data_IF_783851359148
#
_entry.id   IF_783851359148
#
_cell.length_a   1.000
_cell.length_b   1.000
_cell.length_c   1.000
_cell.angle_alpha   90.00
_cell.angle_beta   90.00
_cell.angle_gamma   90.00
#
_symmetry.space_group_name_H-M   'P 1'
#
loop_
_entity.id
_entity.type
_entity.pdbx_description
1 polymer ?
#
# COMPACT_ATOMS: atom_id res chain seq x y z
N UNK A 1 -19.87 -30.66 -14.10
CA UNK A 1 -18.93 -29.96 -13.24
C UNK A 1 -17.28 -30.34 -12.84
N UNK A 2 -17.11 -29.75 -13.81
CA UNK A 2 -15.28 -30.46 -13.33
C UNK A 2 -14.88 -29.98 -11.78
N UNK A 3 -14.32 -31.30 -11.30
CA UNK A 3 -13.59 -31.06 -9.84
C UNK A 3 -11.96 -30.77 -9.91
N UNK A 4 -12.08 -29.84 -10.33
CA UNK A 4 -10.75 -29.40 -10.68
C UNK A 4 -10.81 -28.07 -11.18
N UNK A 5 -11.79 -27.00 -10.60
CA UNK A 5 -10.88 -25.62 -11.02
C UNK A 5 -10.87 -25.11 -9.73
N UNK A 6 -9.45 -25.15 -9.25
CA UNK A 6 -9.48 -24.71 -7.98
C UNK A 6 -8.71 -23.33 -8.82
N UNK A 7 -8.73 -22.65 -9.81
CA UNK A 7 -7.71 -21.29 -10.18
C UNK A 7 -8.79 -20.16 -10.01
N UNK A 8 -9.76 -20.36 -9.35
CA UNK A 8 -10.90 -19.27 -8.61
C UNK A 8 -10.49 -19.10 -7.52
N UNK A 9 -9.95 -19.57 -7.03
CA UNK A 9 -9.04 -18.80 -5.32
C UNK A 9 -7.62 -18.31 -5.25
N UNK A 10 -7.65 -16.86 -5.80
CA UNK A 10 -6.57 -16.10 -6.06
C UNK A 10 -5.51 -15.95 -4.60
N UNK A 11 -5.64 -16.16 -3.83
CA UNK A 11 -5.30 -16.24 -2.45
C UNK A 11 -4.93 -17.23 -1.94
N UNK A 12 -3.84 -17.49 -1.13
CA UNK A 12 -3.86 -18.88 0.39
C UNK A 12 -5.03 -18.57 0.93
N UNK A 13 -5.36 -17.43 1.52
CA UNK A 13 -6.46 -17.45 2.46
C UNK A 13 -7.82 -17.71 2.10
N UNK A 14 -8.25 -17.61 0.47
CA UNK A 14 -8.52 -17.96 0.27
C UNK A 14 -8.89 -19.64 -0.80
N UNK A 15 -8.23 -20.21 -1.16
CA UNK A 15 -8.00 -21.39 -1.43
C UNK A 15 -7.83 -22.09 0.10
N UNK A 16 -7.22 -21.86 1.30
CA UNK A 16 -7.70 -22.63 2.53
C UNK A 16 -8.44 -22.37 2.97
N UNK A 17 -8.98 -21.02 3.19
CA UNK A 17 -9.99 -21.30 3.76
C UNK A 17 -12.01 -21.84 3.14
N UNK A 18 -11.41 -21.67 1.86
CA UNK A 18 -12.60 -22.31 0.95
C UNK A 18 -12.78 -24.09 1.92
N UNK A 19 -11.74 -24.64 1.97
CA UNK A 19 -11.90 -25.92 2.61
C UNK A 19 -12.21 -27.17 1.69
N UNK A 20 -11.86 -26.45 0.50
CA UNK A 20 -12.13 -27.76 -0.74
C UNK A 20 -11.20 -28.91 -0.33
N UNK A 21 -12.12 -30.24 -0.60
CA UNK A 21 -10.95 -31.51 -0.42
C UNK A 21 -9.86 -31.83 -1.38
N UNK A 22 -10.42 -31.12 -2.78
CA UNK A 22 -9.34 -31.35 -4.22
C UNK A 22 -8.56 -30.15 -4.22
N UNK A 23 -8.59 -29.05 -3.38
CA UNK A 23 -7.69 -27.56 -3.46
C UNK A 23 -6.50 -27.99 -2.61
N UNK A 24 -5.61 -27.18 -2.53
CA UNK A 24 -4.49 -26.45 -1.44
C UNK A 24 -3.59 -25.50 -2.36
N UNK A 25 -3.07 -24.97 -1.40
CA UNK A 25 -2.45 -23.44 -1.46
C UNK A 25 -0.89 -23.92 -1.73
N UNK A 26 -0.03 -24.30 -3.26
CA UNK A 26 1.07 -24.20 -3.39
C UNK A 26 1.86 -23.04 -3.09
N UNK A 27 2.48 -23.22 -1.75
CA UNK A 27 3.62 -21.94 -1.48
C UNK A 27 4.58 -21.89 -2.47
N UNK A 28 5.26 -22.51 -3.05
CA UNK A 28 6.16 -22.13 -4.76
C UNK A 28 5.65 -21.66 -5.14
N UNK A 29 4.01 -22.11 -6.25
CA UNK A 29 3.91 -21.52 -7.18
C UNK A 29 2.84 -20.28 -6.96
N UNK A 30 2.72 -19.78 -5.43
CA UNK A 30 2.04 -19.02 -5.07
C UNK A 30 0.51 -18.80 -5.72
N UNK A 31 -0.20 -20.55 -6.23
CA UNK A 31 -0.88 -20.59 -6.27
C UNK A 31 -2.36 -21.50 -6.19
N UNK A 32 -3.70 -21.62 -5.99
CA UNK A 32 -4.50 -22.21 -5.37
C UNK A 32 -4.51 -23.53 -6.44
N UNK A 33 -3.73 -24.61 -6.20
CA UNK A 33 -3.96 -25.92 -7.49
C UNK A 33 -4.61 -27.27 -6.32
N UNK A 34 -5.16 -27.98 -7.88
CA UNK A 34 -5.44 -29.58 -7.23
C UNK A 34 -4.56 -30.16 -6.65
N UNK A 35 -4.63 -31.16 -5.55
CA UNK A 35 -4.06 -31.56 -5.01
C UNK A 35 -3.67 -33.29 -5.61
N UNK A 36 -4.25 -33.54 -6.49
CA UNK A 36 -4.28 -34.96 -7.55
C UNK A 36 -2.86 -34.54 -8.31
N UNK A 37 -2.29 -33.31 -8.92
CA UNK A 37 -1.76 -32.90 -9.32
C UNK A 37 -0.69 -32.27 -9.30
N UNK A 38 -0.68 -32.24 -7.69
CA UNK A 38 1.23 -32.02 -6.57
C UNK A 38 1.75 -33.29 -6.40
N UNK A 39 2.68 -33.67 -6.68
CA UNK A 39 3.99 -34.51 -6.70
C UNK A 39 4.12 -34.96 -5.27
N UNK A 40 3.99 -36.39 -5.30
CA UNK A 40 4.26 -37.13 -3.99
C UNK A 40 5.18 -36.10 -2.80
N UNK A 41 6.51 -36.05 -4.09
CA UNK A 41 7.79 -35.16 -2.96
C UNK A 41 7.57 -34.06 -2.19
N UNK A 42 6.61 -33.27 -3.08
CA UNK A 42 6.10 -31.73 -2.72
C UNK A 42 5.18 -31.51 -1.61
N UNK A 43 4.65 -32.10 -1.06
CA UNK A 43 3.52 -32.35 -0.01
C UNK A 43 3.93 -31.58 1.01
N UNK A 44 4.80 -31.48 1.33
CA UNK A 44 5.42 -30.10 2.74
C UNK A 44 5.09 -29.07 2.42
N UNK A 45 4.84 -28.30 0.76
CA UNK A 45 4.81 -27.42 0.54
C UNK A 45 3.71 -26.79 0.00
N UNK A 46 2.18 -27.71 0.42
CA UNK A 46 0.63 -27.30 0.26
C UNK A 46 0.28 -26.79 1.66
N UNK A 47 -0.24 -25.77 1.66
CA UNK A 47 -1.20 -25.50 2.60
C UNK A 47 -2.84 -25.60 2.43
N UNK A 48 -3.34 -26.37 3.62
CA UNK A 48 -4.58 -27.01 3.24
C UNK A 48 -5.19 -27.08 4.77
N UNK A 49 -6.57 -26.83 4.82
CA UNK A 49 -7.05 -26.86 6.17
C UNK A 49 -8.48 -27.40 6.43
N UNK A 50 -9.13 -28.73 6.22
CA UNK A 50 -10.24 -29.08 5.92
C UNK A 50 -10.98 -28.89 7.19
N UNK A 51 -10.45 -29.08 8.38
CA UNK A 51 -10.82 -29.84 9.77
C UNK A 51 -10.77 -27.90 10.56
N UNK A 52 -9.70 -27.58 10.70
CA UNK A 52 -9.69 -26.59 11.76
C UNK A 52 -9.36 -24.95 10.93
N UNK A 53 -9.45 -24.82 9.23
CA UNK A 53 -9.40 -23.51 8.99
C UNK A 53 -8.26 -23.07 9.64
N UNK A 54 -7.08 -23.73 9.39
CA UNK A 54 -6.58 -23.11 10.38
C UNK A 54 -5.27 -22.49 8.72
N UNK A 55 -5.47 -21.38 8.29
CA UNK A 55 -4.84 -20.60 7.51
C UNK A 55 -3.18 -19.76 7.98
N UNK A 56 -3.23 -19.77 9.25
CA UNK A 56 -1.97 -19.51 10.01
C UNK A 56 -0.71 -20.01 9.22
N UNK A 57 -0.47 -21.03 7.92
CA UNK A 57 0.86 -21.59 7.71
C UNK A 57 0.68 -20.54 5.89
N UNK A 58 -0.27 -19.83 6.15
CA UNK A 58 -0.02 -18.77 4.67
C UNK A 58 0.53 -17.97 4.70
N UNK A 59 1.38 -17.75 3.93
CA UNK A 59 2.43 -16.71 4.24
C UNK A 59 1.53 -15.46 4.50
N UNK A 60 2.52 -14.41 5.44
CA UNK A 60 1.67 -13.11 5.48
C UNK A 60 2.48 -12.32 4.35
N UNK A 61 0.71 -11.81 3.87
CA UNK A 61 0.97 -11.23 2.67
C UNK A 61 1.89 -9.64 3.40
N UNK A 62 2.99 -9.60 2.20
CA UNK A 62 3.98 -8.31 2.64
C UNK A 62 3.50 -7.29 2.61
N UNK A 63 3.27 -6.68 4.09
CA UNK A 63 2.24 -5.30 4.02
C UNK A 63 3.26 -4.29 3.19
N UNK A 64 3.13 -3.69 1.62
CA UNK A 64 3.40 -2.62 1.47
C UNK A 64 3.56 -1.12 2.47
N UNK A 65 5.36 -1.12 2.97
CA UNK A 65 5.43 0.17 3.59
C UNK A 65 5.30 1.12 2.69
N UNK A 66 4.92 2.20 2.28
CA UNK A 66 4.99 2.85 1.35
C UNK A 66 4.71 4.85 2.05
N UNK A 67 6.07 4.86 1.73
CA UNK A 67 5.80 6.54 1.80
C UNK A 67 5.89 7.35 0.77
N UNK A 68 4.52 7.84 1.55
CA UNK A 68 4.18 9.08 0.49
C UNK A 68 4.18 10.74 1.10
N UNK A 69 4.58 11.18 0.16
CA UNK A 69 4.93 12.76 0.48
C UNK A 69 3.62 13.93 -0.15
N UNK A 70 2.99 14.84 0.88
CA UNK A 70 1.77 15.54 0.44
C UNK A 70 2.40 17.17 0.88
N UNK A 71 1.49 18.16 0.11
CA UNK A 71 1.04 19.61 0.26
C UNK A 71 0.16 19.60 0.79
N UNK A 72 -0.21 20.88 1.69
CA UNK A 72 -2.01 21.41 1.64
C UNK A 72 -2.43 21.56 0.51
N UNK A 73 -3.82 21.39 0.88
CA UNK A 73 -4.41 21.30 -0.66
C UNK A 73 -4.34 19.97 -1.41
N UNK A 74 -3.38 19.38 -1.43
CA UNK A 74 -3.53 17.90 -1.88
C UNK A 74 -4.30 17.15 -2.08
N UNK A 75 -5.05 16.33 -2.95
CA UNK A 75 -5.98 14.99 -3.02
C UNK A 75 -4.94 13.91 -3.05
N UNK A 76 -4.93 13.37 -1.61
CA UNK A 76 -4.17 11.63 -1.96
C UNK A 76 -5.36 10.88 -2.16
N UNK A 77 -4.69 9.27 -2.22
CA UNK A 77 -4.94 8.03 -2.81
C UNK A 77 -4.13 7.22 -2.46
N UNK A 78 -4.95 6.82 -1.15
CA UNK A 78 -4.12 5.11 -0.70
C UNK A 78 -4.70 4.09 -0.91
N UNK A 79 -4.18 3.11 -2.17
CA UNK A 79 -4.92 1.98 -2.78
C UNK A 79 -4.61 1.02 -1.66
N UNK A 80 -5.73 0.35 -1.08
CA UNK A 80 -5.70 -1.40 -0.62
C UNK A 80 -6.35 -2.42 -1.40
N UNK A 81 -5.56 -3.27 -1.74
CA UNK A 81 -6.06 -4.47 -2.36
C UNK A 81 -6.68 -5.42 -1.47
N UNK A 82 -8.04 -6.02 -1.36
CA UNK A 82 -8.52 -7.25 -0.69
C UNK A 82 -7.50 -8.44 -0.67
N UNK A 83 -7.62 -8.86 0.55
CA UNK A 83 -6.99 -10.28 0.50
C UNK A 83 -7.98 -11.79 0.37
N UNK A 84 -8.80 -11.46 -0.05
CA UNK A 84 -10.11 -12.30 -0.87
C UNK A 84 -10.93 -11.64 -1.06
N UNK A 85 -12.04 -12.27 -1.73
CA UNK A 85 -13.74 -11.84 -2.82
C UNK A 85 -14.51 -11.65 -1.58
N UNK A 86 -14.32 -12.32 -0.24
CA UNK A 86 -15.19 -12.01 1.02
C UNK A 86 -14.76 -11.73 2.01
N UNK A 87 -13.29 -10.51 2.08
CA UNK A 87 -13.14 -9.62 2.88
C UNK A 87 -13.86 -8.38 2.86
N UNK A 88 -13.62 -7.66 4.10
CA UNK A 88 -13.97 -6.57 4.19
C UNK A 88 -12.93 -5.44 4.65
N UNK A 89 -12.74 -4.11 3.95
CA UNK A 89 -11.22 -3.59 4.10
C UNK A 89 -11.65 -2.56 5.23
N UNK A 90 -10.96 -2.46 6.38
CA UNK A 90 -10.89 -1.26 7.22
C UNK A 90 -9.52 -0.69 7.18
N UNK A 91 -10.02 0.50 7.58
CA UNK A 91 -8.95 1.58 7.35
C UNK A 91 -8.39 2.07 8.72
N UNK A 92 -7.39 2.16 9.64
CA UNK A 92 -7.16 3.02 10.53
C UNK A 92 -6.07 3.85 10.52
N UNK A 93 -6.14 4.53 11.43
CA UNK A 93 -4.99 5.95 11.19
C UNK A 93 -4.75 6.33 12.73
N UNK A 94 -3.15 6.24 12.95
CA UNK A 94 -2.59 6.10 14.07
C UNK A 94 -3.25 5.09 15.01
N UNK A 95 -3.50 3.50 14.70
CA UNK A 95 -4.64 2.62 15.58
C UNK A 95 -5.81 3.17 15.69
N UNK A 96 -6.47 3.69 15.16
CA UNK A 96 -8.06 4.33 14.82
C UNK A 96 -8.80 4.18 13.94
N UNK A 97 -9.80 3.58 13.75
CA UNK A 97 -10.70 3.34 12.87
C UNK A 97 -10.85 4.50 11.86
N UNK A 98 -10.90 4.53 10.69
CA UNK A 98 -11.31 5.59 10.01
C UNK A 98 -13.32 5.97 9.95
N UNK A 99 -13.74 6.31 10.86
CA UNK A 99 -15.11 6.13 10.50
C UNK A 99 -14.89 6.75 8.59
N UNK A 100 -16.14 6.54 8.25
CA UNK A 100 -16.48 6.63 6.95
C UNK A 100 -17.39 8.22 6.90
N UNK A 101 -17.60 8.98 7.67
CA UNK A 101 -18.59 10.37 7.92
C UNK A 101 -17.24 11.46 8.56
N UNK A 102 -16.34 11.23 8.18
CA UNK A 102 -15.15 12.56 8.39
C UNK A 102 -15.18 12.83 6.94
N UNK A 103 -15.73 14.48 7.09
CA UNK A 103 -15.99 14.94 5.25
C UNK A 103 -14.64 14.85 4.08
N UNK A 104 -13.39 14.63 4.76
CA UNK A 104 -12.63 14.28 4.26
C UNK A 104 -11.66 13.70 3.62
N UNK A 105 -12.65 12.38 4.35
CA UNK A 105 -11.82 11.07 3.78
C UNK A 105 -13.13 10.26 3.59
N UNK A 106 -13.02 9.54 2.40
CA UNK A 106 -13.90 8.69 1.38
C UNK A 106 -12.75 7.57 1.15
N UNK A 107 -13.61 6.73 1.49
CA UNK A 107 -14.09 4.86 1.04
C UNK A 107 -14.14 4.90 -0.51
N UNK A 108 -13.25 4.67 -1.95
CA UNK A 108 -14.34 4.29 -3.20
C UNK A 108 -13.40 3.32 -3.40
N UNK A 109 -13.82 1.98 -3.88
CA UNK A 109 -13.27 0.90 -4.66
C UNK A 109 -12.31 0.19 -4.07
N UNK A 110 -12.08 0.37 -2.15
CA UNK A 110 -10.74 -0.27 -1.96
C UNK A 110 -9.70 0.91 -1.16
N UNK A 111 -9.78 2.08 -1.95
CA UNK A 111 -9.07 3.29 -2.16
C UNK A 111 -9.82 4.19 -1.03
N UNK A 112 -8.86 4.95 0.20
CA UNK A 112 -8.41 5.81 1.41
C UNK A 112 -8.57 7.02 0.45
N UNK A 113 -9.64 7.88 0.15
CA UNK A 113 -9.40 9.22 -0.39
C UNK A 113 -9.53 10.19 0.30
N UNK A 114 -8.18 11.36 0.53
CA UNK A 114 -8.26 12.70 1.77
C UNK A 114 -8.12 13.39 0.42
N UNK A 115 -9.24 14.70 0.03
CA UNK A 115 -9.43 15.54 -1.21
C UNK A 115 -8.52 16.89 -0.38
N UNK A 116 -8.81 17.45 0.88
CA UNK A 116 -8.03 18.42 1.19
C UNK A 116 -6.89 17.85 2.11
N UNK A 117 -5.85 17.70 1.59
CA UNK A 117 -4.72 16.74 2.89
C UNK A 117 -4.61 18.41 3.79
N UNK A 118 -4.21 18.42 4.96
CA UNK A 118 -4.06 19.45 5.57
C UNK A 118 -2.52 18.73 6.45
N UNK A 119 -1.37 19.75 7.22
CA UNK A 119 -1.06 19.11 7.97
C UNK A 119 -1.31 18.06 9.56
N UNK A 120 -2.41 18.01 9.76
CA UNK A 120 -3.24 17.12 10.68
C UNK A 120 -3.48 15.59 9.84
N UNK A 121 -3.34 15.63 8.60
CA UNK A 121 -3.63 14.53 8.10
C UNK A 121 -2.22 13.42 7.67
N UNK A 122 -1.38 14.26 8.23
CA UNK A 122 0.24 13.31 8.17
C UNK A 122 0.12 12.11 9.62
N UNK A 123 0.56 11.05 9.29
CA UNK A 123 0.82 10.01 10.07
C UNK A 123 0.76 8.45 9.14
N UNK A 124 0.76 7.58 10.05
CA UNK A 124 0.49 6.13 9.85
C UNK A 124 -1.00 5.76 9.55
N UNK A 125 -0.91 5.46 8.30
CA UNK A 125 -2.17 4.89 8.16
C UNK A 125 -2.27 3.31 7.34
N UNK A 126 -2.84 2.64 8.12
CA UNK A 126 -2.89 0.86 8.13
C UNK A 126 -4.26 0.72 7.47
N UNK A 127 -3.84 -0.02 6.19
CA UNK A 127 -5.15 -0.99 5.79
C UNK A 127 -5.42 -2.76 6.18
N UNK A 128 -6.48 -3.03 6.96
CA UNK A 128 -6.74 -4.28 7.10
C UNK A 128 -7.71 -4.78 6.38
N UNK A 129 -7.26 -5.92 5.77
CA UNK A 129 -8.53 -7.02 5.50
C UNK A 129 -8.70 -7.86 6.65
N UNK A 130 -10.57 -8.28 6.55
CA UNK A 130 -10.99 -8.61 7.45
C UNK A 130 -11.82 -9.92 6.80
N UNK A 131 -11.72 -11.06 7.12
CA UNK A 131 -12.49 -11.91 6.61
C UNK A 131 -13.09 -12.70 7.40
N UNK A 132 -14.49 -12.58 8.08
CA UNK A 132 -15.57 -13.34 8.73
C UNK A 132 -15.81 -14.42 8.61
N UNK A 133 -16.11 -15.52 8.85
CA UNK A 133 -16.01 -17.24 9.10
C UNK A 133 -16.47 -17.88 10.46
N UNK A 134 -17.69 -18.35 9.77
CA UNK A 134 -18.83 -18.84 11.36
C UNK A 134 -18.17 -18.29 12.47
N UNK A 135 -18.73 -16.94 12.45
CA UNK A 135 -17.95 -16.03 13.75
C UNK A 135 -16.44 -15.76 14.68
N UNK A 136 -15.54 -16.23 13.53
CA UNK A 136 -14.08 -16.04 13.51
C UNK A 136 -13.64 -15.04 12.96
N UNK A 137 -13.19 -13.89 12.95
CA UNK A 137 -12.42 -12.95 12.13
C UNK A 137 -11.03 -13.33 11.95
N UNK A 138 -10.67 -13.24 10.50
CA UNK A 138 -9.18 -13.33 10.30
C UNK A 138 -9.19 -12.32 9.89
N UNK A 139 -7.84 -11.43 10.16
CA UNK A 139 -7.36 -9.92 10.17
C UNK A 139 -6.53 -10.21 9.29
N UNK A 140 -6.09 -10.04 8.17
CA UNK A 140 -4.57 -9.39 7.87
C UNK A 140 -4.09 -7.58 7.52
N UNK A 141 -3.02 -7.36 8.07
CA UNK A 141 -1.92 -6.34 7.23
C UNK A 141 -1.85 -6.21 5.90
N UNK A 142 -3.00 -5.18 4.77
CA UNK A 142 -2.68 -5.14 3.49
C UNK A 142 -1.55 -4.71 2.86
N UNK A 143 -2.04 -3.25 3.47
CA UNK A 143 -1.00 -2.01 3.26
C UNK A 143 -0.77 -1.07 4.47
N UNK A 144 0.75 -0.99 4.13
CA UNK A 144 0.98 0.54 5.34
C UNK A 144 1.58 1.76 4.48
N UNK A 145 0.81 3.02 4.58
CA UNK A 145 1.32 4.21 4.27
C UNK A 145 1.70 5.22 5.21
N UNK A 146 2.83 5.41 5.49
CA UNK A 146 3.37 6.61 5.92
C UNK A 146 3.43 7.95 5.30
N UNK A 147 2.41 9.24 5.83
CA UNK A 147 2.19 10.53 4.55
C UNK A 147 3.10 11.46 5.76
N UNK A 148 3.58 12.08 5.21
CA UNK A 148 4.75 13.09 5.30
C UNK A 148 4.59 14.01 4.72
N UNK A 149 4.60 15.52 5.43
CA UNK A 149 4.73 16.98 4.88
C UNK A 149 6.06 16.53 3.73
N UNK A 150 5.93 17.27 2.19
CA UNK A 150 6.93 17.53 1.72
C UNK A 150 7.34 18.86 1.95
N UNK A 151 9.14 18.94 1.51
CA UNK A 151 9.30 20.29 2.24
C UNK A 151 9.70 21.08 0.72
N UNK A 152 8.15 22.04 0.12
CA UNK A 152 8.63 22.56 -1.00
C UNK A 152 8.96 24.00 -0.70
N UNK A 153 9.14 24.36 0.39
CA UNK A 153 10.09 25.38 0.92
C UNK A 153 11.14 25.83 0.52
N UNK A 154 12.45 25.14 0.17
CA UNK A 154 13.44 25.28 -0.31
C UNK A 154 13.62 25.38 -1.76
N UNK A 155 13.04 25.06 -2.82
CA UNK A 155 12.98 24.71 -3.89
C UNK A 155 13.13 26.50 -4.23
N UNK A 156 12.36 27.10 -4.13
CA UNK A 156 12.60 28.74 -4.63
C UNK A 156 13.34 29.83 -3.74
N UNK A 157 13.79 29.40 -2.56
CA UNK A 157 14.61 30.07 -1.92
C UNK A 157 16.39 29.35 -2.34
N UNK A 158 16.51 28.44 -2.71
CA UNK A 158 17.18 27.74 -3.29
C UNK A 158 17.86 28.47 -4.58
N UNK A 159 16.87 28.64 -5.02
CA UNK A 159 17.12 28.72 -6.72
C UNK A 159 17.18 30.40 -6.61
N UNK A 160 16.57 31.66 -5.89
CA UNK A 160 16.98 32.61 -5.68
C UNK A 160 18.41 32.86 -5.24
N UNK A 161 18.79 32.02 -4.07
CA UNK A 161 20.24 31.97 -3.40
C UNK A 161 21.45 31.47 -4.62
N UNK A 162 21.13 30.46 -5.29
CA UNK A 162 22.08 30.64 -6.48
C UNK A 162 22.21 31.29 -7.72
N UNK A 163 20.59 31.92 -7.97
CA UNK A 163 21.11 32.96 -8.83
C UNK A 163 21.47 34.56 -8.52
N UNK A 164 21.28 34.62 -6.89
CA UNK A 164 22.14 35.87 -6.36
C UNK A 164 23.55 35.24 -6.32
N UNK A 165 24.23 34.39 -6.14
CA UNK A 165 25.60 33.62 -6.02
C UNK A 165 26.52 33.94 -7.58
N UNK A 166 25.73 33.24 -8.51
CA UNK A 166 26.02 33.44 -9.76
C UNK A 166 26.00 34.59 -10.75
N UNK A 167 24.68 35.34 -10.47
CA UNK A 167 24.60 36.50 -11.35
C UNK A 167 25.10 37.88 -11.18
N UNK A 168 24.98 37.93 -9.49
CA UNK A 168 25.18 38.94 -9.00
C UNK A 168 27.24 39.04 -9.24
N UNK A 169 27.84 38.47 -8.95
CA UNK A 169 29.31 38.59 -9.43
C UNK A 169 29.59 39.11 -10.81
N UNK A 170 28.82 38.37 -11.95
CA UNK A 170 29.03 38.93 -13.35
C UNK A 170 28.47 39.96 -13.62
N UNK A 171 27.49 40.87 -13.36
CA UNK A 171 27.08 41.44 -13.18
C UNK A 171 28.47 42.77 -12.70
N UNK A 172 28.63 42.80 -11.70
CA UNK A 172 29.97 43.41 -10.99
C UNK A 172 31.04 43.28 -11.76
N UNK A 173 31.75 42.21 -12.78
CA UNK A 173 32.78 42.14 -13.27
C UNK A 173 32.12 43.08 -14.24
N UNK A 174 31.43 42.76 -15.07
CA UNK A 174 30.97 43.12 -16.30
C UNK A 174 31.13 44.85 -16.27
N UNK A 175 29.91 45.70 -15.50
CA UNK A 175 30.42 47.02 -14.81
C UNK A 175 32.10 47.19 -14.51
N UNK A 176 32.42 46.97 -13.64
CA UNK A 176 34.12 47.30 -13.24
C UNK A 176 34.44 47.17 -14.87
N UNK A 177 34.86 46.54 -15.39
CA UNK A 177 35.35 46.56 -16.80
C UNK A 177 34.62 47.34 -17.79
N UNK A 178 33.50 48.05 -17.64
CA UNK A 178 32.86 48.60 -18.26
C UNK A 178 33.40 49.94 -17.87
N UNK A 179 33.79 50.32 -16.64
CA UNK A 179 34.22 51.29 -15.80
C UNK A 179 35.77 51.35 -16.08
N UNK A 180 36.37 50.29 -15.86
CA UNK A 180 37.56 50.47 -16.43
C UNK A 180 38.65 50.78 -17.80
N UNK A 181 37.55 50.63 -18.99
CA UNK A 181 38.28 51.21 -19.70
C UNK A 181 38.75 52.03 -19.72
N UNK A 182 40.37 52.11 -20.36
CA UNK A 182 40.77 53.25 -20.60
C UNK A 182 40.59 54.24 -21.56
N UNK A 183 40.39 55.49 -21.63
CA UNK A 183 40.33 56.61 -22.43
C UNK A 183 41.85 56.87 -22.60
#
# INVERSE_FOLDING_TARGET
MPLTACDHYTSCMDCVLARDPYCGWNLISNSCAAINHIHPNTHSEVVQSLRDRNASHCPAVESTNTIKFFYPGNKLSLLCEPGSNLTQLQWHVSGHPVENSSVVQHIKHNTLLILNASENDAGHYTCTSVETSKGEEYITQTAMYDLRLGDSMKAPLIQALVIIIIVMPLVLVVNLCLFCSPR
#
